data_IF_500592318884
#
_entry.id   IF_500592318884
#
_cell.length_a   1.000
_cell.length_b   1.000
_cell.length_c   1.000
_cell.angle_alpha   90.00
_cell.angle_beta   90.00
_cell.angle_gamma   90.00
#
_symmetry.space_group_name_H-M   'P 1'
#
loop_
_entity.id
_entity.type
_entity.pdbx_description
1 polymer ?
#
# COMPACT_ATOMS: atom_id res chain seq x y z
N UNK A 1 -31.28 -25.02 -72.70
CA UNK A 1 -30.09 -24.78 -72.28
C UNK A 1 -30.47 -23.71 -70.90
N UNK A 2 -29.91 -23.94 -69.65
CA UNK A 2 -30.52 -23.24 -68.53
C UNK A 2 -28.96 -23.27 -67.89
N UNK A 3 -28.63 -21.59 -67.47
CA UNK A 3 -27.93 -21.30 -66.57
C UNK A 3 -28.19 -21.32 -65.00
N UNK A 4 -27.84 -21.83 -64.99
CA UNK A 4 -27.91 -21.65 -62.98
C UNK A 4 -26.90 -20.65 -62.50
N UNK A 5 -27.33 -19.72 -62.05
CA UNK A 5 -26.68 -18.57 -61.75
C UNK A 5 -26.50 -19.17 -59.92
N UNK A 6 -25.19 -19.10 -59.12
CA UNK A 6 -24.57 -19.46 -57.80
C UNK A 6 -24.54 -18.00 -57.29
N UNK A 7 -25.93 -17.92 -56.31
CA UNK A 7 -25.63 -16.81 -55.61
C UNK A 7 -24.41 -17.10 -54.15
N UNK A 8 -23.77 -16.72 -54.35
CA UNK A 8 -22.49 -16.84 -53.49
C UNK A 8 -23.16 -15.85 -52.06
N UNK A 9 -23.83 -16.45 -51.22
CA UNK A 9 -23.77 -15.54 -49.82
C UNK A 9 -22.62 -15.24 -49.13
N UNK A 10 -22.37 -14.43 -48.92
CA UNK A 10 -21.01 -13.62 -48.05
C UNK A 10 -21.73 -13.05 -46.66
N UNK A 11 -21.34 -14.30 -45.99
CA UNK A 11 -21.94 -13.98 -44.24
C UNK A 11 -20.95 -13.58 -43.81
N UNK A 12 -20.79 -12.07 -43.56
CA UNK A 12 -20.07 -10.91 -42.92
C UNK A 12 -20.87 -11.68 -40.94
N UNK A 13 -19.57 -12.20 -40.79
CA UNK A 13 -19.44 -12.73 -39.00
C UNK A 13 -19.40 -11.21 -38.86
N UNK A 14 -20.30 -10.61 -37.98
CA UNK A 14 -19.89 -9.09 -37.29
C UNK A 14 -18.77 -10.40 -35.79
N UNK A 15 -17.78 -9.80 -35.69
CA UNK A 15 -17.04 -10.31 -34.21
C UNK A 15 -17.43 -9.24 -33.40
N UNK A 16 -18.68 -9.00 -32.78
CA UNK A 16 -18.71 -8.71 -31.50
C UNK A 16 -17.42 -8.81 -30.52
N UNK A 17 -16.80 -8.19 -30.71
CA UNK A 17 -15.61 -8.04 -29.64
C UNK A 17 -16.18 -7.30 -28.35
N UNK A 18 -16.32 -7.66 -27.18
CA UNK A 18 -17.00 -7.49 -26.33
C UNK A 18 -16.14 -7.33 -25.63
N UNK A 19 -15.36 -5.66 -25.66
CA UNK A 19 -14.16 -4.92 -24.61
C UNK A 19 -15.11 -5.30 -23.15
N UNK A 20 -14.35 -6.04 -22.33
CA UNK A 20 -14.85 -5.80 -20.97
C UNK A 20 -14.26 -4.88 -20.58
N UNK A 21 -15.10 -4.06 -20.25
CA UNK A 21 -14.51 -2.39 -19.67
C UNK A 21 -14.35 -3.40 -17.72
N UNK A 22 -13.11 -3.30 -17.96
CA UNK A 22 -12.22 -3.94 -16.85
C UNK A 22 -12.69 -2.40 -16.19
N UNK A 23 -13.61 -2.16 -15.42
CA UNK A 23 -13.62 -1.42 -14.09
C UNK A 23 -12.57 -1.87 -13.50
N UNK A 24 -11.41 -0.92 -13.25
CA UNK A 24 -10.59 -1.07 -12.14
C UNK A 24 -11.26 -0.81 -10.82
N UNK A 25 -11.98 -1.48 -10.81
CA UNK A 25 -13.04 -1.65 -9.05
C UNK A 25 -11.59 -1.71 -8.15
N UNK A 26 -11.50 -0.40 -7.20
CA UNK A 26 -10.52 0.26 -6.41
C UNK A 26 -10.89 -1.10 -5.74
N UNK A 27 -9.97 -2.08 -5.34
CA UNK A 27 -10.87 -2.73 -4.12
C UNK A 27 -11.07 -2.42 -2.64
N UNK A 28 -12.05 -2.06 -2.16
CA UNK A 28 -12.34 -1.39 -1.13
C UNK A 28 -11.23 -1.98 0.32
N UNK A 29 -10.23 -1.72 0.51
CA UNK A 29 -9.37 -1.85 1.27
C UNK A 29 -10.24 -2.00 2.87
N UNK A 30 -10.98 -3.56 3.47
CA UNK A 30 -11.34 -3.19 4.40
C UNK A 30 -10.55 -3.78 5.97
N UNK A 31 -10.56 -2.45 7.17
CA UNK A 31 -9.42 -2.89 8.16
C UNK A 31 -9.10 -4.27 8.30
N UNK A 32 -10.37 -5.26 8.33
CA UNK A 32 -9.95 -6.79 8.82
C UNK A 32 -9.04 -7.37 7.58
N UNK A 33 -8.75 -6.88 6.26
CA UNK A 33 -8.50 -7.50 5.35
C UNK A 33 -7.45 -7.57 5.40
N UNK A 34 -6.38 -6.14 5.40
CA UNK A 34 -5.27 -5.51 6.03
C UNK A 34 -4.94 -5.94 7.11
N UNK A 35 -5.48 -6.45 7.73
CA UNK A 35 -5.14 -7.08 9.33
C UNK A 35 -4.49 -8.60 9.12
N UNK A 36 -5.58 -8.91 7.87
CA UNK A 36 -4.94 -10.75 7.53
C UNK A 36 -4.16 -10.81 6.18
N UNK A 37 -3.72 -9.75 6.15
CA UNK A 37 -2.65 -9.29 4.61
C UNK A 37 -1.25 -8.81 5.45
N UNK A 38 -1.57 -8.02 5.63
CA UNK A 38 -0.06 -7.44 6.76
C UNK A 38 0.08 -8.42 8.30
N UNK A 39 1.07 -8.48 8.10
CA UNK A 39 1.99 -9.07 9.49
C UNK A 39 2.00 -7.92 10.91
N UNK A 40 1.74 -7.06 10.37
CA UNK A 40 1.35 -6.06 11.85
C UNK A 40 1.01 -4.85 11.42
N UNK A 41 1.07 -4.28 12.46
CA UNK A 41 0.58 -2.61 12.22
C UNK A 41 1.49 -1.90 13.67
N UNK A 42 2.21 -1.02 12.99
CA UNK A 42 3.07 -0.16 14.25
C UNK A 42 2.66 1.73 14.44
N UNK A 43 2.19 1.89 15.74
CA UNK A 43 2.11 3.05 15.71
C UNK A 43 3.20 3.50 16.81
N UNK A 44 4.26 4.99 16.02
CA UNK A 44 5.02 5.50 16.43
C UNK A 44 5.11 6.55 15.71
N UNK A 45 6.75 7.15 15.85
CA UNK A 45 7.43 8.28 15.75
C UNK A 45 7.94 7.78 14.23
N UNK A 46 8.25 8.76 13.52
CA UNK A 46 9.18 8.59 12.00
C UNK A 46 10.82 9.09 12.98
N UNK A 47 11.50 8.39 12.89
CA UNK A 47 13.16 8.81 13.59
C UNK A 47 13.91 9.18 12.65
N UNK A 48 14.14 8.25 10.99
CA UNK A 48 14.74 8.23 10.50
C UNK A 48 13.95 7.97 9.00
N UNK A 49 14.49 8.43 7.99
CA UNK A 49 14.63 8.11 6.63
C UNK A 49 15.10 8.22 5.65
N UNK A 50 15.65 7.40 4.97
CA UNK A 50 16.51 7.29 3.59
C UNK A 50 16.31 6.74 2.41
N UNK A 51 16.59 7.13 1.39
CA UNK A 51 16.72 6.48 0.10
C UNK A 51 17.62 5.68 -0.62
N UNK A 52 17.48 4.48 -0.74
CA UNK A 52 18.23 3.83 -1.18
C UNK A 52 18.41 3.56 -2.68
N UNK A 53 19.77 3.78 -3.40
CA UNK A 53 19.02 2.92 -4.97
C UNK A 53 20.21 1.47 -5.01
N UNK A 54 19.74 0.49 -5.41
CA UNK A 54 20.22 -0.71 -6.14
C UNK A 54 19.95 -0.98 -7.37
N UNK A 55 21.15 -0.76 -8.39
CA UNK A 55 21.83 -1.80 -9.76
C UNK A 55 21.48 -2.85 -9.45
N UNK A 56 20.51 -3.69 -10.43
CA UNK A 56 20.17 -4.75 -10.18
C UNK A 56 20.57 -5.74 -11.86
N UNK A 57 21.16 -7.01 -12.16
CA UNK A 57 21.28 -7.05 -13.93
C UNK A 57 20.18 -7.45 -13.88
N UNK A 58 19.20 -8.27 -13.22
CA UNK A 58 18.14 -8.92 -14.23
C UNK A 58 16.85 -7.74 -13.82
N UNK A 59 16.49 -7.30 -12.71
CA UNK A 59 15.45 -6.15 -12.33
C UNK A 59 15.41 -4.60 -12.92
N UNK A 60 16.75 -4.67 -13.35
CA UNK A 60 17.28 -3.06 -13.71
C UNK A 60 17.70 -2.45 -13.10
N UNK A 61 18.33 -1.54 -13.68
CA UNK A 61 19.58 -0.39 -13.00
C UNK A 61 18.40 0.93 -12.19
N UNK A 62 18.59 1.36 -10.98
CA UNK A 62 18.16 2.60 -10.74
C UNK A 62 16.64 2.17 -9.95
N UNK A 63 16.42 0.70 -9.21
CA UNK A 63 15.55 0.51 -8.28
C UNK A 63 15.99 1.62 -6.81
N UNK A 64 15.03 2.58 -6.88
CA UNK A 64 14.73 3.21 -5.63
C UNK A 64 13.78 2.77 -4.77
N UNK A 65 14.14 2.95 -3.18
CA UNK A 65 13.41 2.40 -2.28
C UNK A 65 13.83 3.11 -1.07
N UNK A 66 12.68 3.34 -0.44
CA UNK A 66 12.39 4.36 0.93
C UNK A 66 12.48 3.78 2.02
N UNK A 67 13.30 4.02 2.86
CA UNK A 67 13.41 2.94 4.07
C UNK A 67 12.74 3.61 5.27
N UNK A 68 11.95 3.60 5.75
CA UNK A 68 11.57 4.32 7.35
C UNK A 68 11.54 4.01 8.71
N UNK A 69 12.21 4.51 9.30
CA UNK A 69 12.34 3.79 10.98
C UNK A 69 11.33 4.33 11.78
N UNK A 70 10.52 3.46 12.17
CA UNK A 70 9.35 3.97 13.17
C UNK A 70 9.22 3.38 14.73
N UNK A 71 9.61 4.52 15.41
CA UNK A 71 9.85 4.06 16.94
C UNK A 71 8.40 4.06 18.02
N UNK A 72 7.97 2.92 18.01
CA UNK A 72 6.68 3.12 18.83
C UNK A 72 6.04 1.78 19.26
N UNK A 73 5.31 1.01 19.31
CA UNK A 73 5.03 0.23 19.37
C UNK A 73 3.82 -0.69 18.79
N UNK A 74 3.88 -2.14 18.57
CA UNK A 74 2.76 -2.79 17.90
C UNK A 74 1.34 -2.57 18.17
N UNK A 75 0.40 -2.55 17.03
CA UNK A 75 -0.77 -2.72 17.32
C UNK A 75 -1.69 -3.67 17.74
N UNK A 76 -1.20 -4.93 17.35
CA UNK A 76 -1.43 -6.47 17.95
C UNK A 76 -1.55 -6.67 18.67
N UNK A 77 0.38 -6.70 19.66
CA UNK A 77 1.13 -7.16 20.87
C UNK A 77 1.04 -6.17 21.89
N UNK A 78 0.90 -4.97 21.18
CA UNK A 78 1.09 -3.73 22.15
C UNK A 78 2.69 -3.39 23.03
N UNK A 79 3.86 -4.42 22.35
CA UNK A 79 4.79 -4.02 22.89
C UNK A 79 5.85 -3.19 21.86
N UNK A 80 6.36 -2.47 22.66
CA UNK A 80 7.84 -1.68 22.11
C UNK A 80 8.43 -2.16 20.93
N UNK A 81 8.73 -1.82 19.89
CA UNK A 81 9.15 -2.13 19.13
C UNK A 81 10.03 -0.93 17.96
N UNK A 82 10.88 -1.27 17.52
CA UNK A 82 11.55 -0.15 16.28
C UNK A 82 11.49 -1.20 14.96
N UNK A 83 11.04 -0.67 14.28
CA UNK A 83 10.60 -1.36 12.85
C UNK A 83 10.63 -0.22 11.69
N UNK A 84 11.77 -0.90 11.07
CA UNK A 84 11.93 -0.38 9.03
C UNK A 84 10.86 -0.76 8.79
N UNK A 85 10.48 -0.10 7.68
CA UNK A 85 8.97 0.29 7.20
C UNK A 85 9.78 0.50 5.57
N UNK A 86 9.84 -0.35 4.53
CA UNK A 86 10.55 0.24 2.82
C UNK A 86 9.45 0.25 1.78
N UNK A 87 9.04 1.10 1.05
CA UNK A 87 8.37 1.54 0.03
C UNK A 87 8.87 1.71 -1.16
N UNK A 88 8.57 1.55 -2.25
CA UNK A 88 9.16 1.81 -3.64
C UNK A 88 9.19 3.14 -3.94
N UNK A 89 10.26 3.78 -4.53
CA UNK A 89 10.31 5.29 -5.14
C UNK A 89 11.08 5.91 -3.99
N UNK A 90 11.17 7.43 -4.22
CA UNK A 90 12.14 8.03 -3.34
C UNK A 90 13.28 8.62 -4.25
N UNK A 91 13.52 9.92 -3.34
CA UNK A 91 14.73 10.41 -4.52
C UNK A 91 15.94 11.36 -3.07
N UNK A 92 16.99 10.70 -3.93
CA UNK A 92 17.92 10.77 -2.91
C UNK A 92 19.00 11.95 -3.26
N UNK A 93 18.36 12.66 -4.52
CA UNK A 93 18.39 14.43 -4.51
C UNK A 93 17.71 14.96 -5.87
N UNK A 94 17.45 15.65 -6.79
CA UNK A 94 17.24 16.43 -7.78
C UNK A 94 17.15 15.52 -9.08
N UNK A 95 18.37 14.52 -8.92
CA UNK A 95 18.81 13.74 -10.18
C UNK A 95 18.43 12.80 -10.15
N UNK A 96 18.20 12.40 -8.67
CA UNK A 96 18.78 10.67 -8.51
C UNK A 96 17.38 10.51 -7.72
N UNK A 97 16.29 9.46 -8.71
CA UNK A 97 15.25 8.88 -7.60
C UNK A 97 14.19 8.36 -8.84
N UNK A 98 13.28 8.15 -8.21
CA UNK A 98 11.79 7.52 -8.82
C UNK A 98 11.00 8.07 -8.18
N UNK A 99 9.82 8.62 -8.76
CA UNK A 99 8.03 9.06 -8.47
C UNK A 99 7.54 7.87 -8.59
N UNK A 100 7.15 7.61 -7.96
CA UNK A 100 6.11 6.39 -7.47
C UNK A 100 4.83 6.71 -6.57
N UNK A 101 3.53 6.58 -7.67
CA UNK A 101 1.88 6.72 -7.71
C UNK A 101 1.62 6.38 -6.17
N UNK A 102 2.07 4.83 -5.73
CA UNK A 102 1.20 4.23 -4.99
C UNK A 102 2.26 4.48 -3.81
N UNK A 103 3.36 5.20 -4.28
CA UNK A 103 4.09 5.73 -2.71
C UNK A 103 3.35 6.68 -1.51
N UNK A 104 3.63 7.06 -0.45
CA UNK A 104 2.84 7.64 0.41
C UNK A 104 3.85 9.09 -0.10
N UNK A 105 3.05 9.91 0.47
CA UNK A 105 3.47 11.24 0.04
C UNK A 105 4.25 11.85 1.09
N UNK A 106 4.94 12.89 0.98
CA UNK A 106 5.80 13.54 1.69
C UNK A 106 5.70 13.88 3.30
N UNK A 107 4.64 14.52 3.04
CA UNK A 107 3.67 14.80 4.27
C UNK A 107 3.14 13.45 5.05
N UNK A 108 3.13 12.43 4.37
CA UNK A 108 2.85 11.07 5.41
C UNK A 108 4.15 10.27 5.93
N UNK A 109 5.30 10.88 5.56
CA UNK A 109 5.92 9.92 5.83
C UNK A 109 7.40 11.00 6.61
N UNK A 110 6.67 12.62 7.34
CA UNK A 110 7.47 13.37 7.84
C UNK A 110 8.21 12.75 8.37
N UNK A 111 9.28 13.31 8.96
CA UNK A 111 10.29 13.09 10.42
C UNK A 111 9.91 13.30 11.34
N UNK A 112 9.37 12.90 12.86
CA UNK A 112 9.42 13.71 13.82
C UNK A 112 7.52 13.16 13.65
N UNK A 113 6.96 12.95 13.00
CA UNK A 113 5.91 12.88 12.63
C UNK A 113 4.77 11.53 13.22
N UNK A 114 3.82 11.31 13.96
CA UNK A 114 3.50 10.27 14.38
C UNK A 114 2.32 9.59 13.65
N UNK A 115 2.69 8.26 13.61
CA UNK A 115 2.41 7.89 11.97
C UNK A 115 1.60 6.39 12.80
N UNK A 116 0.50 5.92 12.44
CA UNK A 116 0.08 4.57 11.66
C UNK A 116 0.24 3.51 10.34
N UNK A 117 1.23 2.48 10.16
CA UNK A 117 1.54 1.59 9.36
C UNK A 117 1.89 0.42 9.20
N UNK A 118 0.67 0.13 8.17
CA UNK A 118 0.87 -1.53 8.04
C UNK A 118 1.47 -2.21 7.50
N UNK A 119 2.27 -3.21 7.51
CA UNK A 119 3.66 -3.53 7.09
C UNK A 119 3.35 -5.27 7.10
N UNK A 120 4.42 -6.11 5.86
CA UNK A 120 4.05 -7.78 5.45
C UNK A 120 5.67 -7.78 5.08
N UNK A 121 6.65 -9.26 5.85
CA UNK A 121 7.66 -9.21 5.50
C UNK A 121 7.56 -9.72 3.85
N UNK A 122 8.52 -8.78 3.02
CA UNK A 122 8.54 -9.09 1.45
C UNK A 122 10.22 -9.84 1.71
N UNK A 123 10.12 -10.74 0.65
CA UNK A 123 11.88 -12.06 0.42
C UNK A 123 12.20 -11.43 -0.55
N UNK A 124 11.51 -10.45 -1.19
CA UNK A 124 12.17 -9.90 -2.72
C UNK A 124 11.05 -8.42 -2.94
N UNK A 125 11.48 -7.36 -2.60
CA UNK A 125 10.58 -6.38 -3.33
C UNK A 125 11.75 -5.58 -4.76
N UNK A 126 12.75 -6.73 -5.15
CA UNK A 126 13.46 -6.46 -6.25
C UNK A 126 14.47 -5.93 -6.06
N UNK A 127 15.70 -6.75 -7.04
CA UNK A 127 17.21 -6.39 -6.43
C UNK A 127 17.49 -7.10 -5.68
N UNK A 128 16.59 -7.79 -5.16
CA UNK A 128 17.30 -9.05 -3.85
C UNK A 128 16.73 -8.34 -2.92
N UNK A 129 16.00 -7.46 -2.44
CA UNK A 129 15.93 -6.91 -1.64
C UNK A 129 14.83 -7.07 -0.61
N UNK A 130 15.27 -7.75 0.43
CA UNK A 130 14.44 -8.23 1.47
C UNK A 130 14.28 -7.68 2.77
N UNK A 131 12.55 -7.09 2.91
CA UNK A 131 12.51 -5.75 3.48
C UNK A 131 10.83 -6.08 4.18
N UNK A 132 10.69 -5.49 5.44
CA UNK A 132 9.09 -5.29 5.63
C UNK A 132 8.99 -3.83 4.79
N UNK A 133 7.91 -4.58 3.47
CA UNK A 133 7.17 -3.67 2.66
C UNK A 133 6.22 -3.04 3.17
N UNK A 134 5.86 -1.91 3.08
CA UNK A 134 4.88 -1.11 3.41
C UNK A 134 3.19 -1.70 2.65
N UNK A 135 2.74 -2.45 3.36
CA UNK A 135 1.34 -3.16 3.01
C UNK A 135 0.00 -1.95 2.24
N UNK A 136 -0.39 -2.41 1.11
CA UNK A 136 -1.03 -1.42 0.18
C UNK A 136 -0.36 0.53 -0.13
N UNK A 137 0.97 0.60 0.00
CA UNK A 137 1.42 1.75 -0.70
C UNK A 137 1.34 2.81 0.49
N UNK A 138 0.34 3.58 0.04
CA UNK A 138 0.01 4.97 0.37
C UNK A 138 -1.20 4.50 1.51
N UNK A 139 -1.89 3.42 0.95
CA UNK A 139 -2.77 2.83 1.97
C UNK A 139 -2.81 2.09 2.80
N UNK A 140 -1.65 2.06 3.39
CA UNK A 140 -1.30 1.58 4.56
C UNK A 140 -0.58 2.35 5.73
N UNK A 141 -0.20 3.49 5.29
CA UNK A 141 0.05 4.74 6.35
C UNK A 141 -1.00 5.45 6.41
N UNK A 142 -0.93 6.21 7.31
CA UNK A 142 -2.27 6.94 8.36
C UNK A 142 -1.26 7.88 8.77
N UNK A 143 -1.53 9.69 8.94
CA UNK A 143 -1.08 10.56 9.44
C UNK A 143 -1.81 10.57 10.83
N UNK A 144 -1.40 11.03 12.03
CA UNK A 144 -2.07 11.10 13.15
C UNK A 144 -1.83 12.51 13.88
N UNK A 145 -2.69 13.06 14.54
CA UNK A 145 -2.74 14.25 15.66
C UNK A 145 -3.47 13.92 16.53
N UNK A 146 -2.36 15.54 17.43
CA UNK A 146 -3.07 15.04 18.93
C UNK A 146 -4.32 15.98 18.77
N UNK A 147 -5.73 15.27 19.52
CA UNK A 147 -7.02 15.90 19.87
C UNK A 147 -6.93 16.30 20.85
N UNK A 148 -8.25 16.39 21.31
CA UNK A 148 -8.77 17.17 22.72
C UNK A 148 -8.82 15.61 23.81
N UNK A 149 -9.38 14.59 23.01
CA UNK A 149 -9.58 13.22 23.33
C UNK A 149 -8.67 12.23 22.83
N UNK A 150 -7.38 12.65 23.13
CA UNK A 150 -5.90 11.50 22.87
C UNK A 150 -5.91 11.66 21.25
N UNK A 151 -4.61 10.84 20.78
CA UNK A 151 -4.20 10.77 19.52
C UNK A 151 -5.52 10.09 18.51
N UNK A 152 -5.52 11.19 17.52
CA UNK A 152 -6.71 10.52 16.39
C UNK A 152 -5.82 10.36 15.23
N UNK A 153 -5.86 9.22 14.62
CA UNK A 153 -5.60 8.72 13.50
C UNK A 153 -6.71 9.56 11.83
N UNK A 154 -5.97 9.90 11.52
CA UNK A 154 -6.90 10.34 10.39
C UNK A 154 -6.87 9.40 9.02
N UNK A 155 -8.44 9.71 8.85
CA UNK A 155 -8.99 8.67 7.73
C UNK A 155 -8.65 9.26 6.39
N UNK A 156 -8.45 8.03 5.65
CA UNK A 156 -8.31 8.73 4.23
C UNK A 156 -9.57 8.70 2.92
N UNK A 157 -10.69 8.47 3.83
CA UNK A 157 -11.70 8.59 2.74
C UNK A 157 -12.41 6.99 2.57
N UNK A 158 -13.09 6.94 1.57
CA UNK A 158 -14.35 5.74 1.22
C UNK A 158 -13.07 4.97 0.18
N UNK A 159 -12.77 3.81 0.45
CA UNK A 159 -11.82 2.75 -0.62
C UNK A 159 -10.39 2.35 0.47
N UNK A 160 -10.56 2.92 1.68
CA UNK A 160 -9.39 2.73 2.62
C UNK A 160 -9.71 2.06 4.12
N UNK A 161 -8.78 1.78 4.45
CA UNK A 161 -9.10 0.27 5.87
C UNK A 161 -9.52 1.54 6.91
N UNK A 162 -8.84 2.72 7.05
CA UNK A 162 -9.13 3.83 8.28
C UNK A 162 -9.97 5.04 7.33
N UNK A 163 -11.38 4.39 7.04
CA UNK A 163 -11.70 5.88 6.37
C UNK A 163 -12.20 6.88 6.65
N UNK A 164 -12.45 6.87 8.10
CA UNK A 164 -13.03 7.96 8.52
C UNK A 164 -11.82 8.92 9.98
N UNK A 165 -11.67 9.65 10.24
CA UNK A 165 -10.91 10.01 11.11
C UNK A 165 -11.26 9.20 12.62
N UNK A 166 -10.71 8.25 13.41
CA UNK A 166 -11.15 7.25 14.49
C UNK A 166 -10.16 7.45 15.88
N UNK A 167 -10.21 7.68 16.85
CA UNK A 167 -9.24 7.44 17.64
C UNK A 167 -8.05 6.77 18.47
N UNK A 168 -6.84 6.69 17.96
CA UNK A 168 -6.31 5.59 18.51
C UNK A 168 -6.07 4.24 19.38
N UNK A 169 -7.18 4.91 20.52
CA UNK A 169 -7.77 3.90 21.25
C UNK A 169 -8.53 2.68 21.14
N UNK A 170 -9.68 3.42 19.82
CA UNK A 170 -10.86 3.13 19.64
C UNK A 170 -9.96 2.17 18.27
N UNK A 171 -8.89 2.32 17.34
CA UNK A 171 -8.51 1.62 16.45
C UNK A 171 -7.43 0.43 17.09
N UNK A 172 -7.02 0.97 18.43
CA UNK A 172 -6.42 -0.72 18.98
C UNK A 172 -7.95 -1.44 19.28
N UNK A 173 -8.67 -1.39 19.73
CA UNK A 173 -10.02 -1.91 20.36
C UNK A 173 -10.26 -2.40 19.10
N UNK A 174 -10.40 -2.06 18.05
CA UNK A 174 -11.28 -3.01 17.24
C UNK A 174 -9.75 -3.26 16.23
N UNK A 175 -8.51 -3.57 16.16
CA UNK A 175 -7.41 -4.23 15.51
C UNK A 175 -7.17 -5.48 16.93
N UNK A 176 -7.15 -5.05 17.87
CA UNK A 176 -7.32 -6.50 19.21
C UNK A 176 -8.16 -7.60 18.89
N UNK A 177 -9.88 -6.76 18.50
CA UNK A 177 -11.05 -7.65 18.45
C UNK A 177 -10.99 -8.45 17.31
N UNK A 178 -10.49 -7.83 15.61
CA UNK A 178 -10.08 -8.42 14.95
C UNK A 178 -8.91 -9.62 14.52
N UNK A 179 -7.84 -9.28 15.52
CA UNK A 179 -7.11 -10.50 15.44
C UNK A 179 -7.28 -11.19 16.31
N UNK A 180 -8.41 -11.31 17.32
CA UNK A 180 -8.89 -12.34 18.05
C UNK A 180 -9.74 -13.18 17.44
N UNK A 181 -10.65 -12.54 16.51
CA UNK A 181 -11.53 -13.40 15.22
C UNK A 181 -10.79 -14.10 14.31
N UNK A 182 -9.33 -13.79 14.25
CA UNK A 182 -9.13 -14.85 13.11
C UNK A 182 -7.75 -15.89 13.78
N UNK A 183 -7.64 -16.30 15.06
CA UNK A 183 -6.91 -17.24 15.29
C UNK A 183 -7.88 -18.18 15.75
#
# INVERSE_FOLDING_TARGET
MKQTNKVLGLAVAALFSAAALGTAQIERLALSTMLQKADDAVFGTITHSEVIRIDHPVDGPELYYTHITIEGRSLSTGETVSKVVTFHGGFIDDENGVYNSESPSADDVRMGSDIVAFYSWTENMGGDLAANSLYAGHGGIYRTVKGRKGTIVLGRGDGYAIAKNTTLTDLDAEVSRLTREQR
#
